data_IF_689415980032
#
_entry.id   IF_689415980032
#
_cell.length_a   1.000
_cell.length_b   1.000
_cell.length_c   1.000
_cell.angle_alpha   90.00
_cell.angle_beta   90.00
_cell.angle_gamma   90.00
#
_symmetry.space_group_name_H-M   'P 1'
#
loop_
_entity.id
_entity.type
_entity.pdbx_description
1 polymer ?
#
# COMPACT_ATOMS: atom_id res chain seq x y z
N UNK A 1 1.54 -18.85 -5.70
CA UNK A 1 2.44 -18.92 -4.24
C UNK A 1 2.68 -19.99 -3.92
N UNK A 2 3.65 -20.62 -3.87
CA UNK A 2 3.91 -21.60 -3.31
C UNK A 2 4.27 -21.76 -1.55
N UNK A 3 3.70 -22.48 -1.13
CA UNK A 3 3.80 -22.62 0.67
C UNK A 3 4.94 -22.17 0.80
N UNK A 4 6.23 -22.36 0.66
CA UNK A 4 7.76 -21.94 1.12
C UNK A 4 7.37 -20.56 0.93
N UNK A 5 7.84 -20.05 -0.07
CA UNK A 5 7.87 -18.45 -0.88
C UNK A 5 6.69 -17.61 0.25
N UNK A 6 5.48 -17.83 0.36
CA UNK A 6 4.15 -17.01 1.51
C UNK A 6 4.95 -17.19 2.81
N UNK A 7 5.14 -18.55 3.58
CA UNK A 7 5.79 -18.39 4.89
C UNK A 7 6.60 -17.51 5.19
N UNK A 8 8.04 -17.46 4.01
CA UNK A 8 8.95 -16.57 3.93
C UNK A 8 7.84 -14.74 3.86
N UNK A 9 7.50 -14.45 3.07
CA UNK A 9 6.95 -13.39 2.86
C UNK A 9 6.39 -12.79 3.77
N UNK A 10 5.56 -13.94 4.52
CA UNK A 10 4.37 -13.50 5.61
C UNK A 10 5.71 -13.35 7.28
N UNK A 11 6.80 -14.16 7.12
CA UNK A 11 7.74 -13.27 8.70
C UNK A 11 8.61 -12.32 8.24
N UNK A 12 8.37 -11.79 6.67
CA UNK A 12 8.82 -10.42 6.69
C UNK A 12 8.01 -9.20 7.42
N UNK A 13 6.62 -9.58 7.01
CA UNK A 13 5.83 -8.20 6.74
C UNK A 13 5.05 -8.78 8.32
N UNK A 14 4.51 -9.82 8.78
CA UNK A 14 4.12 -10.21 10.43
C UNK A 14 4.84 -8.26 11.79
N UNK A 15 5.78 -8.35 12.04
CA UNK A 15 6.03 -7.55 12.58
C UNK A 15 5.70 -5.86 12.64
N UNK A 16 5.24 -5.63 11.51
CA UNK A 16 4.79 -3.95 11.36
C UNK A 16 3.45 -4.18 11.32
N UNK A 17 2.84 -5.45 12.17
CA UNK A 17 1.38 -6.01 12.45
C UNK A 17 1.13 -6.30 14.03
N UNK A 18 2.61 -6.22 14.31
CA UNK A 18 2.70 -6.24 15.97
C UNK A 18 1.95 -5.24 16.58
N UNK A 19 1.49 -5.34 17.75
CA UNK A 19 1.04 -4.76 19.19
C UNK A 19 1.60 -3.29 19.04
N UNK A 20 3.07 -3.04 19.41
CA UNK A 20 3.52 -2.08 19.11
C UNK A 20 4.31 -1.21 18.00
N UNK A 21 4.22 -1.93 16.70
CA UNK A 21 3.90 -1.02 15.83
C UNK A 21 2.42 -0.36 15.37
N UNK A 22 1.63 -1.25 15.95
CA UNK A 22 -0.04 -0.48 15.83
C UNK A 22 -0.05 0.77 16.81
N UNK A 23 0.81 0.48 18.13
CA UNK A 23 0.41 1.71 19.54
C UNK A 23 1.53 2.76 17.94
N UNK A 24 2.71 2.79 17.59
CA UNK A 24 3.23 3.57 16.80
C UNK A 24 2.64 4.36 15.68
N UNK A 25 1.71 3.48 15.30
CA UNK A 25 0.70 4.44 14.44
C UNK A 25 -0.46 5.13 15.00
N UNK A 26 -1.20 5.41 16.03
CA UNK A 26 -1.97 6.25 16.80
C UNK A 26 -1.33 7.76 15.82
N UNK A 27 -0.10 8.40 16.70
CA UNK A 27 -0.12 9.40 15.51
C UNK A 27 -0.77 9.97 14.58
N UNK A 28 -0.35 9.00 13.72
CA UNK A 28 -0.78 9.10 12.10
C UNK A 28 -2.19 8.73 12.16
N UNK A 29 -3.30 7.77 12.44
CA UNK A 29 -4.36 7.85 12.96
C UNK A 29 -4.87 9.14 13.17
N UNK A 30 -4.39 9.84 13.95
CA UNK A 30 -5.05 11.14 14.48
C UNK A 30 -4.82 12.23 13.94
N UNK A 31 -3.84 12.40 12.88
CA UNK A 31 -3.87 13.44 12.19
C UNK A 31 -4.49 13.61 11.03
N UNK A 32 -4.57 11.85 10.63
CA UNK A 32 -5.26 11.96 9.56
C UNK A 32 -7.17 11.88 9.72
N UNK A 33 -7.21 11.71 10.38
CA UNK A 33 -8.87 11.81 11.11
C UNK A 33 -9.09 13.39 11.57
N UNK A 34 -8.17 14.12 11.90
CA UNK A 34 -8.39 15.72 11.80
C UNK A 34 -8.66 16.26 10.78
N UNK A 35 -7.76 15.91 9.84
CA UNK A 35 -8.08 16.39 8.44
C UNK A 35 -8.67 16.00 7.79
N UNK A 36 -10.00 14.76 8.20
CA UNK A 36 -11.14 14.37 7.72
C UNK A 36 -11.93 14.89 8.27
N UNK A 37 -12.15 15.33 9.65
CA UNK A 37 -13.15 16.14 10.02
C UNK A 37 -12.66 17.12 9.75
N UNK A 38 -11.88 18.16 9.58
CA UNK A 38 -12.13 19.34 8.97
C UNK A 38 -12.32 19.73 7.45
N UNK A 39 -12.33 18.38 6.84
CA UNK A 39 -12.87 18.22 5.08
C UNK A 39 -14.83 18.30 5.52
N UNK A 40 -15.02 17.03 6.63
CA UNK A 40 -16.47 16.76 6.81
C UNK A 40 -17.30 18.00 7.37
N UNK A 41 -16.28 19.21 8.14
CA UNK A 41 -17.02 19.99 8.51
C UNK A 41 -17.18 21.43 7.68
N UNK A 42 -16.68 21.10 6.66
CA UNK A 42 -16.60 22.32 5.39
C UNK A 42 -17.89 21.96 4.25
N UNK A 43 -17.98 20.82 4.78
CA UNK A 43 -19.54 20.21 3.89
C UNK A 43 -21.29 21.37 4.20
N UNK A 44 -22.04 21.90 3.24
CA UNK A 44 -22.74 22.46 3.33
C UNK A 44 -23.76 21.64 4.32
N UNK A 45 -24.63 21.75 5.81
CA UNK A 45 -25.30 21.08 6.75
C UNK A 45 -26.60 20.73 6.23
N UNK A 46 -26.59 21.22 4.86
CA UNK A 46 -27.95 20.52 3.74
C UNK A 46 -27.82 19.99 2.17
N UNK A 47 -26.65 19.31 2.45
CA UNK A 47 -25.85 18.28 1.14
C UNK A 47 -26.23 17.36 1.65
N UNK A 48 -26.33 16.33 0.78
CA UNK A 48 -26.20 15.19 0.81
C UNK A 48 -24.82 14.48 0.15
N UNK A 49 -23.79 13.84 0.68
CA UNK A 49 -22.79 13.42 -0.21
C UNK A 49 -22.20 11.61 0.38
N UNK A 50 -21.24 11.49 -0.58
CA UNK A 50 -21.00 9.94 -0.14
C UNK A 50 -19.78 9.75 0.57
N UNK A 51 -20.03 9.44 1.86
CA UNK A 51 -18.69 9.86 2.96
C UNK A 51 -17.68 8.72 2.67
N UNK A 52 -18.39 7.77 1.45
CA UNK A 52 -17.16 6.57 0.59
C UNK A 52 -15.93 6.92 0.46
N UNK A 53 -15.85 8.37 -0.19
CA UNK A 53 -14.81 8.83 -1.18
C UNK A 53 -13.26 9.15 0.33
N UNK A 54 -14.06 10.11 0.96
CA UNK A 54 -13.67 10.74 1.93
C UNK A 54 -12.85 9.41 2.84
N UNK A 55 -13.55 8.61 3.72
CA UNK A 55 -12.98 7.29 3.95
C UNK A 55 -11.75 6.83 3.63
N UNK A 56 -11.90 5.97 2.09
CA UNK A 56 -11.04 5.76 1.36
C UNK A 56 -10.13 6.58 1.31
N UNK A 57 -10.36 7.12 1.07
CA UNK A 57 -8.96 8.71 0.24
C UNK A 57 -7.73 8.63 2.02
N UNK A 58 -8.50 8.64 2.98
CA UNK A 58 -8.11 9.07 4.38
C UNK A 58 -7.49 7.24 4.68
N UNK A 59 -7.93 6.50 4.54
CA UNK A 59 -7.60 5.06 4.76
C UNK A 59 -6.07 4.95 3.99
N UNK A 60 -5.63 5.16 3.07
CA UNK A 60 -5.44 5.18 1.79
C UNK A 60 -3.76 5.51 2.32
N UNK A 61 -4.63 7.32 2.70
CA UNK A 61 -3.10 8.15 3.49
C UNK A 61 -2.04 7.53 4.52
N UNK A 62 -3.11 6.80 5.49
CA UNK A 62 -3.19 6.54 6.66
C UNK A 62 -1.76 5.21 6.23
N UNK A 63 -2.29 3.97 5.24
CA UNK A 63 -1.50 2.49 4.99
C UNK A 63 -0.58 2.96 4.23
N UNK A 64 -0.56 4.49 3.34
CA UNK A 64 0.85 4.64 2.97
C UNK A 64 2.00 5.00 4.21
N UNK A 65 1.31 5.94 5.15
CA UNK A 65 2.14 6.73 5.81
C UNK A 65 2.84 6.06 6.82
N UNK A 66 2.23 4.62 7.18
CA UNK A 66 2.46 3.34 8.46
C UNK A 66 2.88 2.46 8.05
N UNK A 67 2.16 1.44 6.59
CA UNK A 67 2.57 0.98 6.49
C UNK A 67 3.99 0.57 5.31
N UNK A 68 3.94 1.90 4.31
CA UNK A 68 4.69 2.27 3.23
C UNK A 68 5.96 2.97 4.05
N UNK A 69 5.75 3.29 4.87
CA UNK A 69 6.50 4.55 5.74
C UNK A 69 6.81 5.97 4.65
N UNK A 70 6.00 6.20 4.02
CA UNK A 70 6.09 7.65 3.60
C UNK A 70 5.44 9.04 4.59
N UNK A 71 6.03 10.03 3.96
CA UNK A 71 6.10 11.00 4.80
C UNK A 71 4.50 11.49 4.09
N UNK A 72 3.50 12.05 4.29
CA UNK A 72 3.00 13.37 4.56
C UNK A 72 2.62 13.76 2.82
N UNK A 73 3.77 14.20 2.82
CA UNK A 73 4.24 15.13 1.42
C UNK A 73 4.11 14.22 0.38
N UNK A 74 5.27 13.67 0.77
CA UNK A 74 5.81 12.12 -0.16
C UNK A 74 4.22 11.59 -0.44
N UNK A 75 3.22 11.47 0.08
CA UNK A 75 1.69 10.33 0.02
C UNK A 75 1.40 10.85 -0.66
N UNK A 76 0.88 12.66 -0.50
CA UNK A 76 0.35 13.74 -1.13
C UNK A 76 0.82 13.21 -2.70
N UNK A 77 2.11 13.60 -2.92
CA UNK A 77 2.95 13.69 -4.16
C UNK A 77 3.04 12.31 -5.15
N UNK A 78 2.16 11.32 -4.60
CA UNK A 78 2.53 10.24 -5.36
C UNK A 78 1.82 9.73 -6.41
N UNK A 79 1.89 9.32 -7.65
CA UNK A 79 1.49 9.14 -8.83
C UNK A 79 0.14 8.05 -9.30
N UNK A 80 -1.00 9.10 -9.15
CA UNK A 80 -2.35 8.33 -9.79
C UNK A 80 -2.90 7.63 -8.20
N UNK A 81 -2.37 8.08 -7.09
CA UNK A 81 -2.94 7.84 -5.82
C UNK A 81 -4.59 7.99 -6.09
N UNK A 82 -5.30 8.96 -6.17
CA UNK A 82 -6.97 9.73 -6.49
C UNK A 82 -7.30 8.13 -7.69
N UNK A 83 -6.64 8.34 -9.07
CA UNK A 83 -7.00 7.31 -10.05
C UNK A 83 -7.31 5.84 -9.42
N UNK A 84 -6.16 5.47 -8.12
CA UNK A 84 -6.42 3.98 -8.08
C UNK A 84 -7.29 3.94 -7.06
N UNK A 85 -7.21 5.02 -6.68
CA UNK A 85 -9.08 4.81 -5.16
C UNK A 85 -10.27 4.60 -5.97
N UNK A 86 -10.29 5.55 -7.28
CA UNK A 86 -11.64 5.90 -7.70
C UNK A 86 -11.61 4.45 -8.74
N UNK A 87 -10.71 3.78 -9.05
CA UNK A 87 -10.62 2.60 -10.17
C UNK A 87 -10.79 1.34 -9.30
N UNK A 88 -10.68 1.20 -7.93
CA UNK A 88 -10.24 0.07 -6.97
C UNK A 88 -11.24 -0.60 -7.48
N UNK A 89 -12.87 0.07 -6.89
CA UNK A 89 -14.19 -0.67 -7.08
C UNK A 89 -14.41 -1.60 -8.11
N UNK A 90 -14.80 -0.78 -9.23
CA UNK A 90 -14.66 -1.48 -10.55
C UNK A 90 -13.36 -2.83 -10.45
N UNK A 91 -12.58 -2.74 -10.34
CA UNK A 91 -11.73 -3.43 -10.56
C UNK A 91 -12.18 -4.96 -9.76
N UNK A 92 -12.13 -4.61 -7.93
CA UNK A 92 -13.00 -6.09 -7.65
C UNK A 92 -14.20 -6.49 -8.44
N UNK A 93 -15.11 -5.66 -8.67
CA UNK A 93 -16.29 -6.55 -9.90
C UNK A 93 -15.10 -7.68 -10.84
N UNK A 94 -14.37 -6.60 -11.66
CA UNK A 94 -13.42 -7.40 -12.72
C UNK A 94 -13.31 -8.33 -12.05
N UNK A 95 -12.48 -8.91 -11.29
CA UNK A 95 -11.90 -9.82 -10.29
C UNK A 95 -12.79 -10.72 -9.84
N UNK A 96 -13.65 -10.51 -9.16
CA UNK A 96 -14.92 -11.43 -8.88
C UNK A 96 -15.42 -12.00 -9.80
N UNK A 97 -15.77 -11.39 -11.27
CA UNK A 97 -16.26 -11.71 -12.74
C UNK A 97 -15.21 -13.17 -12.92
N UNK A 98 -14.18 -12.27 -12.74
CA UNK A 98 -13.19 -13.52 -13.28
C UNK A 98 -12.61 -14.76 -12.46
N UNK A 99 -13.40 -14.72 -10.82
CA UNK A 99 -13.37 -15.84 -10.00
C UNK A 99 -14.33 -16.64 -10.30
N UNK A 100 -15.10 -15.96 -10.35
CA UNK A 100 -16.69 -16.80 -11.16
C UNK A 100 -17.30 -17.43 -12.28
N UNK A 101 -17.08 -16.70 -13.11
CA UNK A 101 -17.21 -16.55 -14.64
C UNK A 101 -16.28 -17.88 -15.40
N UNK A 102 -16.34 -19.43 -15.43
CA UNK A 102 -15.94 -19.89 -15.93
C UNK A 102 -14.90 -19.29 -17.78
N UNK A 103 -15.98 -18.83 -18.50
CA UNK A 103 -14.95 -18.46 -19.57
C UNK A 103 -14.36 -17.48 -19.55
N UNK A 104 -14.31 -16.57 -18.39
CA UNK A 104 -13.30 -15.09 -18.35
C UNK A 104 -12.05 -15.79 -17.68
N UNK A 105 -12.03 -17.11 -17.23
CA UNK A 105 -10.82 -17.48 -17.17
C UNK A 105 -10.25 -18.15 -18.19
N UNK A 106 -10.73 -18.51 -18.99
CA UNK A 106 -9.93 -18.42 -20.66
C UNK A 106 -9.35 -17.15 -20.99
N UNK A 107 -7.86 -17.24 -20.52
CA UNK A 107 -7.28 -16.19 -21.30
C UNK A 107 -7.23 -15.18 -22.65
N UNK A 108 -7.20 -16.18 -23.93
CA UNK A 108 -7.61 -15.02 -24.93
C UNK A 108 -9.04 -14.82 -24.66
N UNK A 109 -10.14 -14.98 -24.42
CA UNK A 109 -11.35 -14.85 -24.21
C UNK A 109 -11.23 -13.42 -23.53
N UNK A 110 -10.74 -13.80 -22.00
CA UNK A 110 -10.47 -12.24 -21.17
C UNK A 110 -9.80 -11.37 -22.42
N UNK A 111 -8.46 -11.66 -22.57
CA UNK A 111 -7.91 -10.29 -23.33
C UNK A 111 -8.83 -9.85 -24.22
N UNK A 112 -9.86 -10.53 -25.20
CA UNK A 112 -10.27 -9.91 -25.85
C UNK A 112 -11.64 -8.78 -25.58
N UNK A 113 -11.54 -8.57 -24.06
CA UNK A 113 -12.84 -8.19 -23.26
C UNK A 113 -12.50 -6.49 -23.28
N UNK A 114 -12.96 -5.96 -22.69
CA UNK A 114 -12.94 -4.18 -22.16
C UNK A 114 -11.99 -4.14 -20.76
N UNK A 115 -13.25 -5.43 -20.12
CA UNK A 115 -12.22 -5.69 -18.60
C UNK A 115 -11.01 -5.91 -18.39
N UNK A 116 -10.40 -6.90 -19.23
CA UNK A 116 -8.66 -7.17 -19.57
C UNK A 116 -8.56 -5.63 -19.83
N UNK A 117 -8.43 -4.58 -20.37
CA UNK A 117 -8.04 -3.30 -21.09
C UNK A 117 -7.96 -2.44 -19.35
N UNK A 118 -9.35 -2.42 -19.02
CA UNK A 118 -9.03 -1.56 -17.29
C UNK A 118 -8.45 -1.92 -16.22
N UNK A 119 -8.12 -3.50 -16.60
CA UNK A 119 -7.23 -4.74 -15.33
C UNK A 119 -5.93 -4.24 -15.81
N UNK A 120 -5.58 -3.86 -17.39
CA UNK A 120 -4.06 -3.49 -17.57
C UNK A 120 -3.76 -2.32 -17.70
N UNK A 121 -4.78 -1.40 -17.74
CA UNK A 121 -4.42 -0.19 -17.32
C UNK A 121 -4.60 0.49 -15.52
N UNK A 122 -4.87 -0.15 -15.15
CA UNK A 122 -5.02 -0.41 -12.93
C UNK A 122 -3.66 -0.75 -12.91
N UNK A 123 -3.14 -2.10 -13.48
CA UNK A 123 -1.64 -2.58 -13.11
C UNK A 123 -0.59 -1.62 -13.11
N UNK A 124 -0.90 -0.86 -14.70
CA UNK A 124 0.37 -0.30 -15.55
C UNK A 124 0.37 1.15 -14.05
N UNK A 125 -0.69 1.57 -13.84
CA UNK A 125 -0.70 2.67 -12.93
C UNK A 125 -0.31 2.24 -11.12
N UNK A 126 -0.80 0.80 -11.36
CA UNK A 126 -0.35 0.76 -9.56
C UNK A 126 1.40 0.29 -9.77
N UNK A 127 1.70 -0.06 -11.48
CA UNK A 127 2.99 -0.14 -10.88
C UNK A 127 4.13 0.84 -11.29
N UNK A 128 3.87 2.07 -11.58
CA UNK A 128 4.22 3.38 -11.62
C UNK A 128 4.22 3.73 -10.07
N UNK A 129 2.82 3.68 -9.28
CA UNK A 129 2.89 3.65 -7.85
C UNK A 129 3.87 3.47 -6.96
N UNK A 130 3.92 1.78 -7.05
CA UNK A 130 4.81 1.40 -6.54
C UNK A 130 6.13 1.40 -6.55
N UNK A 131 6.36 1.84 -8.04
CA UNK A 131 7.70 2.38 -8.54
C UNK A 131 8.18 3.28 -7.77
N UNK A 132 7.41 4.51 -7.76
CA UNK A 132 7.61 5.52 -7.24
C UNK A 132 7.90 5.51 -4.89
N UNK A 133 7.09 4.63 -4.91
CA UNK A 133 7.19 4.52 -3.44
C UNK A 133 8.63 3.51 -3.14
N UNK A 134 8.92 2.45 -3.41
CA UNK A 134 10.42 2.15 -2.96
C UNK A 134 11.91 2.44 -3.88
N UNK A 135 11.78 3.62 -4.50
CA UNK A 135 12.69 4.51 -4.79
C UNK A 135 12.60 5.70 -3.47
N UNK A 136 11.51 5.73 -3.08
CA UNK A 136 11.51 7.12 -1.76
C UNK A 136 12.43 6.30 -0.67
N UNK A 137 11.69 5.02 -0.71
CA UNK A 137 12.11 3.73 0.63
C UNK A 137 13.82 3.43 0.19
N UNK A 138 14.00 3.20 -0.84
CA UNK A 138 15.55 3.18 -1.02
C UNK A 138 16.22 4.66 -0.53
N UNK A 139 16.08 5.86 -1.08
CA UNK A 139 16.38 7.44 -1.01
C UNK A 139 16.72 7.34 0.79
N UNK A 140 15.52 7.18 1.00
CA UNK A 140 15.37 7.16 2.84
C UNK A 140 16.14 6.44 3.43
N UNK A 141 16.96 5.08 3.34
CA UNK A 141 17.32 4.12 3.29
C UNK A 141 18.87 4.17 3.11
N UNK A 142 19.48 4.85 1.88
CA UNK A 142 20.75 5.33 2.07
C UNK A 142 21.57 6.53 2.78
N UNK A 143 20.29 7.52 3.77
CA UNK A 143 20.47 8.48 4.67
C UNK A 143 20.51 7.91 5.56
N UNK A 144 20.27 6.73 5.87
CA UNK A 144 19.86 6.26 7.45
C UNK A 144 21.75 5.37 7.45
N UNK A 145 22.20 6.16 9.02
CA UNK A 145 23.66 5.39 8.94
C UNK A 145 23.41 3.91 9.45
N UNK A 146 24.73 2.91 9.10
CA UNK A 146 25.10 1.88 9.15
C UNK A 146 24.38 1.22 10.37
N UNK A 147 24.60 1.36 11.47
CA UNK A 147 23.87 1.85 12.76
C UNK A 147 22.47 1.39 12.69
N UNK A 148 21.78 1.74 12.19
CA UNK A 148 20.31 1.81 11.58
C UNK A 148 20.09 0.13 10.88
N UNK A 149 21.27 -0.23 9.77
CA UNK A 149 20.54 -0.87 9.10
C UNK A 149 20.62 -2.18 9.81
N UNK A 150 21.59 -2.28 11.01
CA UNK A 150 21.26 -3.64 12.02
C UNK A 150 20.01 -3.86 13.03
N UNK A 151 18.85 -3.09 12.51
CA UNK A 151 17.49 -3.32 13.24
C UNK A 151 16.85 -4.48 12.62
N UNK A 152 16.99 -5.43 12.16
CA UNK A 152 16.39 -6.51 11.48
C UNK A 152 16.91 -7.24 12.53
N UNK A 153 18.35 -7.30 13.33
CA UNK A 153 18.70 -8.45 14.42
C UNK A 153 18.18 -8.01 16.05
N UNK A 154 17.45 -7.00 15.64
CA UNK A 154 17.09 -6.31 17.27
C UNK A 154 15.77 -7.17 17.03
N UNK A 155 15.84 -7.42 19.03
CA UNK A 155 14.49 -8.58 19.51
C UNK A 155 12.97 -7.71 18.41
N UNK A 156 12.33 -8.45 18.67
CA UNK A 156 11.04 -8.41 17.26
C UNK A 156 10.44 -7.15 17.78
N UNK A 157 10.43 -7.04 19.19
CA UNK A 157 9.69 -6.36 20.03
C UNK A 157 10.52 -4.73 20.15
N UNK A 158 11.68 -5.09 19.76
CA UNK A 158 11.89 -3.41 19.99
C UNK A 158 11.51 -2.20 19.35
N UNK A 159 11.59 -1.13 20.07
CA UNK A 159 10.99 0.45 19.71
C UNK A 159 11.50 0.33 18.30
N UNK A 160 13.07 0.11 18.22
CA UNK A 160 13.77 0.14 16.78
C UNK A 160 13.41 -0.39 15.43
N UNK A 161 12.85 -1.67 15.97
CA UNK A 161 12.36 -2.45 15.31
C UNK A 161 10.73 -1.57 14.32
N UNK A 162 9.73 -1.10 15.15
CA UNK A 162 9.13 -0.25 14.23
C UNK A 162 9.32 0.51 13.83
N UNK A 163 10.26 1.63 13.78
CA UNK A 163 10.44 2.27 12.51
C UNK A 163 10.81 2.14 10.87
N UNK A 164 10.93 0.31 10.82
CA UNK A 164 11.13 -0.21 9.47
C UNK A 164 9.39 -0.07 8.96
N UNK A 165 9.83 0.47 7.87
CA UNK A 165 8.35 -0.19 6.84
C UNK A 165 8.20 -1.23 6.53
N UNK A 166 7.16 -1.64 6.11
CA UNK A 166 7.10 -3.20 5.05
C UNK A 166 8.38 -3.28 4.35
N UNK A 167 7.94 -2.48 3.41
CA UNK A 167 8.85 -2.12 2.60
C UNK A 167 10.49 -2.29 2.86
N UNK A 168 10.30 -1.22 3.39
CA UNK A 168 12.46 -1.72 3.94
C UNK A 168 12.72 -2.90 4.52
N UNK A 169 11.81 -3.46 4.83
CA UNK A 169 12.03 -5.12 5.54
C UNK A 169 12.21 -5.83 4.33
N UNK A 170 11.36 -5.52 3.31
CA UNK A 170 11.81 -6.10 1.98
C UNK A 170 13.12 -6.06 1.58
N UNK A 171 13.01 -4.85 1.29
CA UNK A 171 14.47 -4.67 0.42
C UNK A 171 15.15 -5.21 1.07
N UNK A 172 15.60 -4.74 2.67
CA UNK A 172 16.88 -5.11 3.80
C UNK A 172 16.73 -6.57 3.29
N UNK A 173 16.20 -7.59 3.47
CA UNK A 173 15.89 -9.00 3.13
C UNK A 173 16.75 -9.19 2.17
N UNK A 174 17.04 -8.30 1.06
CA UNK A 174 17.50 -9.08 -0.07
C UNK A 174 16.82 -10.30 -0.95
N UNK A 175 15.38 -10.55 -0.37
CA UNK A 175 14.85 -12.00 -1.05
C UNK A 175 14.39 -11.82 -2.38
N UNK A 176 13.45 -10.09 -2.82
CA UNK A 176 13.20 -9.79 -4.00
C UNK A 176 14.20 -8.54 -4.57
N UNK A 177 14.67 -9.20 -5.78
CA UNK A 177 15.07 -8.07 -6.97
C UNK A 177 14.27 -7.04 -7.40
N UNK A 178 15.20 -5.96 -7.61
CA UNK A 178 13.67 -4.92 -7.81
C UNK A 178 12.76 -4.99 -8.72
N UNK A 179 12.88 -5.58 -9.71
CA UNK A 179 11.94 -5.87 -10.56
C UNK A 179 11.14 -7.00 -10.00
N UNK A 180 11.84 -8.10 -9.28
CA UNK A 180 9.92 -8.45 -8.58
C UNK A 180 9.45 -8.24 -7.19
N UNK A 181 10.00 -6.95 -6.63
CA UNK A 181 9.03 -6.24 -5.47
C UNK A 181 7.91 -5.63 -6.48
N UNK A 182 8.16 -5.23 -7.77
CA UNK A 182 7.58 -4.21 -8.07
C UNK A 182 6.16 -5.20 -9.26
N UNK A 183 6.55 -6.81 -9.21
CA UNK A 183 5.80 -7.62 -9.68
C UNK A 183 4.51 -8.46 -8.92
N UNK A 184 5.20 -8.46 -7.67
CA UNK A 184 4.78 -8.70 -6.60
C UNK A 184 3.35 -7.42 -5.77
#
# INVERSE_FOLDING_TARGET
>A
FTGPTWRKHRKIANPNYGKRAIESYESVFNRETDHLMIKLRSIPINRQFDIYECIVTTTSYVVCQTLMGLDKEQTINLPHIHPIIEKTPPLYDIVFDRMTKWYLQIEPIFWMTKEYQQQKQFIEMMTEFSAKIVQHRMETLKNLEKEEINLMNSEEDSLRNTKLSVIDRFILSQELKRDELLKE
#
